data_IF_728607792781
#
_entry.id   IF_728607792781
#
_cell.length_a   1.000
_cell.length_b   1.000
_cell.length_c   1.000
_cell.angle_alpha   90.00
_cell.angle_beta   90.00
_cell.angle_gamma   90.00
#
_symmetry.space_group_name_H-M   'P 1'
#
loop_
_entity.id
_entity.type
_entity.pdbx_description
1 polymer ?
#
# COMPACT_ATOMS: atom_id res chain seq x y z
N UNK A 1 10.61 -39.92 -6.51
CA UNK A 1 9.26 -38.74 -6.43
C UNK A 1 8.35 -39.40 -5.29
N UNK A 2 8.15 -39.06 -3.99
CA UNK A 2 7.42 -39.49 -2.90
C UNK A 2 6.55 -38.78 -2.84
N UNK A 3 6.37 -37.68 -2.98
CA UNK A 3 4.76 -36.98 -2.47
C UNK A 3 3.75 -36.71 -4.16
N UNK A 4 4.67 -36.22 -5.07
CA UNK A 4 3.81 -36.14 -6.40
C UNK A 4 3.53 -37.72 -6.97
N UNK A 5 1.96 -36.88 -8.21
CA UNK A 5 2.15 -38.80 -8.66
C UNK A 5 0.92 -38.24 -9.62
N UNK A 6 0.98 -38.83 -11.15
CA UNK A 6 -0.09 -38.75 -12.03
C UNK A 6 -0.27 -37.43 -12.59
N UNK A 7 0.93 -36.47 -12.75
CA UNK A 7 1.10 -35.19 -12.98
C UNK A 7 0.83 -35.24 -14.26
N UNK A 8 -0.23 -34.74 -14.72
CA UNK A 8 -0.95 -34.47 -15.94
C UNK A 8 -0.80 -32.87 -17.21
N UNK A 9 -0.01 -31.94 -16.16
CA UNK A 9 0.49 -30.35 -16.35
C UNK A 9 1.14 -29.42 -15.05
N UNK A 10 1.49 -28.83 -16.21
CA UNK A 10 1.97 -27.59 -14.75
C UNK A 10 1.11 -26.99 -13.80
N UNK A 11 -0.47 -26.66 -14.34
CA UNK A 11 -1.83 -26.27 -13.25
C UNK A 11 -1.64 -27.89 -12.56
N UNK A 12 -1.67 -28.66 -12.94
CA UNK A 12 -2.08 -30.11 -12.15
C UNK A 12 -1.61 -30.01 -11.23
N UNK A 13 0.12 -29.72 -11.73
CA UNK A 13 1.25 -29.60 -10.72
C UNK A 13 1.03 -28.75 -9.42
N UNK A 14 0.51 -27.47 -9.84
CA UNK A 14 0.66 -26.45 -8.45
C UNK A 14 -0.68 -26.99 -7.98
N UNK A 15 -1.77 -26.69 -8.57
CA UNK A 15 -2.55 -27.69 -7.58
C UNK A 15 -2.72 -28.76 -6.36
N UNK A 16 -1.55 -29.54 -6.87
CA UNK A 16 -1.47 -31.05 -6.13
C UNK A 16 -0.37 -30.20 -5.32
N UNK A 17 0.72 -29.30 -5.33
CA UNK A 17 1.44 -28.79 -4.65
C UNK A 17 0.72 -28.13 -3.22
N UNK A 18 -0.41 -27.28 -3.66
CA UNK A 18 -1.02 -26.11 -3.01
C UNK A 18 -1.63 -27.04 -1.85
N UNK A 19 -2.04 -28.39 -2.38
CA UNK A 19 -2.92 -29.59 -1.29
C UNK A 19 -1.67 -30.29 -0.41
N UNK A 20 -0.54 -30.29 -1.06
CA UNK A 20 0.44 -31.16 0.05
C UNK A 20 1.41 -29.69 1.15
N UNK A 21 1.38 -28.85 0.68
CA UNK A 21 1.44 -27.23 1.34
C UNK A 21 0.94 -27.47 2.47
N UNK A 22 -0.74 -27.09 2.33
CA UNK A 22 -1.58 -27.01 3.07
C UNK A 22 -1.94 -27.97 4.15
N UNK A 23 -1.68 -29.20 3.72
CA UNK A 23 -1.91 -30.58 4.62
C UNK A 23 -0.41 -30.62 5.59
N UNK A 24 0.82 -30.32 4.90
CA UNK A 24 2.27 -30.48 5.49
C UNK A 24 2.28 -29.25 6.24
N UNK A 25 1.68 -28.20 6.04
CA UNK A 25 2.22 -26.76 6.99
C UNK A 25 2.48 -27.20 8.43
N UNK A 26 3.33 -26.19 8.56
CA UNK A 26 4.14 -26.14 10.38
C UNK A 26 2.98 -25.70 11.29
N UNK A 27 2.11 -24.58 10.72
CA UNK A 27 1.52 -23.80 11.07
C UNK A 27 -0.26 -24.86 11.85
N UNK A 28 -0.32 -26.12 10.95
CA UNK A 28 -1.62 -27.15 11.08
C UNK A 28 -0.66 -28.22 11.69
N UNK A 29 0.04 -28.51 12.54
CA UNK A 29 0.77 -29.69 13.05
C UNK A 29 2.16 -30.26 11.69
N UNK A 30 2.10 -30.27 11.07
CA UNK A 30 2.36 -30.58 10.00
C UNK A 30 4.19 -30.43 10.10
N UNK A 31 5.08 -31.44 9.81
CA UNK A 31 6.39 -31.42 9.99
C UNK A 31 6.82 -30.84 8.80
N UNK A 32 7.86 -29.80 9.69
CA UNK A 32 8.91 -29.08 8.17
C UNK A 32 9.82 -30.11 7.72
N UNK A 33 10.45 -30.62 8.00
CA UNK A 33 11.04 -32.04 7.14
C UNK A 33 10.59 -32.59 6.04
N UNK A 34 9.04 -32.94 6.43
CA UNK A 34 8.25 -33.27 4.98
C UNK A 34 7.89 -31.81 4.10
N UNK A 35 7.58 -30.64 4.68
CA UNK A 35 7.19 -29.79 3.61
C UNK A 35 8.75 -29.27 2.84
N UNK A 36 9.54 -29.22 3.95
CA UNK A 36 10.70 -29.49 2.55
C UNK A 36 11.41 -30.09 1.79
N UNK A 37 10.69 -31.87 2.20
CA UNK A 37 10.26 -32.59 0.71
C UNK A 37 10.08 -32.39 -0.34
N UNK A 38 8.47 -32.15 -0.23
CA UNK A 38 7.38 -31.89 -0.41
C UNK A 38 8.01 -29.95 -1.59
N UNK A 39 8.96 -28.97 -0.89
CA UNK A 39 9.31 -28.33 -1.45
C UNK A 39 10.42 -28.40 -2.74
N UNK A 40 11.18 -29.65 -2.22
CA UNK A 40 12.34 -29.86 -3.21
C UNK A 40 12.19 -30.35 -4.56
N UNK A 41 10.89 -31.58 -4.13
CA UNK A 41 10.30 -32.30 -5.37
C UNK A 41 9.32 -31.40 -5.90
N UNK A 42 8.75 -30.60 -5.89
CA UNK A 42 8.73 -29.26 -6.39
C UNK A 42 9.12 -28.86 -7.68
N UNK A 43 10.32 -27.95 -6.95
CA UNK A 43 11.09 -27.47 -7.79
C UNK A 43 12.30 -28.35 -8.82
N UNK A 44 12.11 -29.65 -8.85
CA UNK A 44 12.81 -30.19 -9.86
C UNK A 44 11.57 -30.05 -10.74
N UNK A 45 10.46 -30.53 -10.71
CA UNK A 45 9.21 -30.42 -11.43
C UNK A 45 8.50 -29.54 -12.13
N UNK A 46 8.47 -28.31 -11.42
CA UNK A 46 8.27 -27.05 -11.97
C UNK A 46 8.84 -26.52 -13.18
N UNK A 47 10.21 -26.58 -12.88
CA UNK A 47 11.60 -26.56 -14.26
C UNK A 47 11.22 -27.50 -14.96
N UNK A 48 11.13 -28.71 -15.00
CA UNK A 48 10.72 -30.07 -16.03
C UNK A 48 9.60 -29.54 -16.34
N UNK A 49 8.18 -28.84 -16.16
CA UNK A 49 7.06 -28.61 -16.92
C UNK A 49 7.45 -27.52 -17.72
N UNK A 50 7.63 -26.67 -16.74
CA UNK A 50 7.70 -24.87 -17.62
C UNK A 50 8.66 -25.71 -18.59
N UNK A 51 9.90 -25.96 -18.66
CA UNK A 51 10.60 -26.66 -19.90
C UNK A 51 9.55 -26.87 -21.09
N UNK A 52 8.52 -27.56 -21.12
CA UNK A 52 7.56 -28.71 -21.92
C UNK A 52 6.52 -27.51 -22.37
N UNK A 53 6.42 -26.27 -21.83
CA UNK A 53 5.74 -25.19 -21.87
C UNK A 53 5.57 -24.63 -23.58
N UNK A 54 4.91 -24.79 -24.59
CA UNK A 54 5.10 -23.98 -25.60
C UNK A 54 5.07 -22.37 -25.79
N UNK A 55 4.57 -21.69 -25.01
CA UNK A 55 4.10 -20.46 -23.89
C UNK A 55 5.66 -20.13 -23.11
N UNK A 56 5.96 -19.01 -23.90
CA UNK A 56 6.93 -18.90 -22.03
C UNK A 56 6.47 -17.99 -21.03
N UNK A 57 6.52 -18.74 -19.89
CA UNK A 57 5.65 -18.19 -18.96
C UNK A 57 7.21 -17.34 -17.91
N UNK A 58 6.88 -16.26 -17.36
CA UNK A 58 7.51 -15.65 -16.25
C UNK A 58 7.88 -16.39 -14.43
N UNK A 59 6.62 -17.74 -14.53
CA UNK A 59 6.26 -18.40 -13.14
C UNK A 59 7.82 -18.77 -12.46
N UNK A 60 7.82 -18.67 -11.44
CA UNK A 60 9.28 -19.45 -11.12
C UNK A 60 8.40 -20.71 -9.83
N UNK A 61 9.34 -21.50 -9.63
CA UNK A 61 8.74 -22.79 -8.70
C UNK A 61 8.46 -21.52 -7.16
N UNK A 62 9.59 -20.77 -7.25
CA UNK A 62 9.74 -19.75 -6.06
C UNK A 62 8.47 -18.88 -6.07
N UNK A 63 7.92 -18.43 -6.73
CA UNK A 63 6.75 -17.45 -6.90
C UNK A 63 5.23 -18.43 -6.94
N UNK A 64 5.44 -19.56 -7.43
CA UNK A 64 4.30 -20.51 -6.92
C UNK A 64 4.08 -20.92 -5.58
N UNK A 65 5.32 -21.33 -4.62
CA UNK A 65 4.97 -21.77 -3.53
C UNK A 65 4.93 -20.73 -2.43
N UNK A 66 5.13 -19.61 -2.86
CA UNK A 66 5.07 -18.36 -2.03
C UNK A 66 3.47 -17.63 -2.47
N UNK A 67 2.52 -18.35 -3.22
CA UNK A 67 1.66 -18.24 -3.66
C UNK A 67 0.26 -18.80 -2.30
N UNK A 68 -0.50 -18.30 -2.43
CA UNK A 68 -2.18 -18.93 -1.38
C UNK A 68 -2.19 -20.14 -1.27
N UNK A 69 -1.97 -20.59 0.11
CA UNK A 69 -2.33 -22.04 0.55
C UNK A 69 -3.96 -22.53 0.33
N UNK A 70 -4.51 -21.60 0.19
CA UNK A 70 -6.43 -22.05 0.37
C UNK A 70 -6.51 -21.78 -0.80
N UNK A 71 -7.80 -22.61 -1.88
CA UNK A 71 -7.77 -22.42 -2.98
C UNK A 71 -8.56 -20.91 -3.17
N UNK A 72 -9.21 -20.58 -2.51
CA UNK A 72 -9.72 -19.52 -3.03
C UNK A 72 -9.20 -18.13 -2.69
N UNK A 73 -7.20 -18.59 -2.17
CA UNK A 73 -7.00 -17.39 -2.18
C UNK A 73 -6.41 -16.09 -2.97
N UNK A 74 -6.47 -14.85 -3.32
CA UNK A 74 -6.34 -14.23 -4.38
C UNK A 74 -5.47 -12.82 -3.45
N UNK A 75 -4.96 -12.14 -4.52
CA UNK A 75 -4.24 -11.03 -4.69
C UNK A 75 -4.69 -9.87 -5.44
N UNK A 76 -4.58 -8.75 -4.71
CA UNK A 76 -5.06 -7.52 -5.72
C UNK A 76 -3.59 -7.58 -6.65
N UNK A 77 -3.58 -6.52 -7.79
CA UNK A 77 -2.50 -6.34 -8.64
C UNK A 77 -1.64 -5.19 -7.92
N UNK A 78 -2.21 -4.72 -7.21
CA UNK A 78 -1.22 -3.21 -6.84
C UNK A 78 -0.77 -4.09 -5.27
N UNK A 79 -0.94 -5.31 -4.85
CA UNK A 79 -0.38 -5.59 -3.60
C UNK A 79 1.22 -5.96 -3.20
N UNK A 80 1.86 -4.91 -3.06
CA UNK A 80 3.24 -4.89 -2.08
C UNK A 80 3.38 -4.99 -1.14
N UNK A 81 4.08 -5.69 -0.37
CA UNK A 81 4.59 -7.02 1.01
C UNK A 81 5.14 -5.73 1.93
N UNK A 82 5.63 -4.57 0.77
CA UNK A 82 6.73 -3.42 1.77
C UNK A 82 5.69 -2.30 2.06
N UNK A 83 4.50 -2.34 1.56
CA UNK A 83 3.10 -0.81 1.93
C UNK A 83 2.96 -1.43 3.20
N UNK A 84 2.49 -0.38 4.21
CA UNK A 84 2.04 -1.15 5.49
C UNK A 84 0.76 -0.67 5.17
N UNK A 85 -0.50 -1.02 6.18
CA UNK A 85 -1.58 -1.01 6.38
C UNK A 85 -2.07 0.85 6.26
N UNK A 86 -1.53 1.61 6.80
CA UNK A 86 -1.48 3.29 6.87
C UNK A 86 -0.55 3.66 5.37
N UNK A 87 0.17 2.97 4.86
CA UNK A 87 0.62 3.95 3.51
C UNK A 87 -0.68 3.32 2.84
N UNK A 88 -0.82 2.15 2.56
CA UNK A 88 -2.15 1.97 1.90
C UNK A 88 -2.93 2.55 2.06
N UNK A 89 -3.77 3.12 3.42
CA UNK A 89 -4.67 4.57 3.72
C UNK A 89 -5.02 5.47 3.09
N UNK A 90 -3.17 6.11 2.91
CA UNK A 90 -3.28 7.48 1.91
C UNK A 90 -3.16 7.29 0.81
N UNK A 91 -2.77 6.30 -0.09
CA UNK A 91 -2.90 5.62 -1.41
C UNK A 91 -4.38 6.22 -1.65
N UNK A 92 -5.85 5.16 -0.99
CA UNK A 92 -7.18 4.99 -0.73
C UNK A 92 -7.44 6.57 -0.90
N UNK A 93 -6.72 7.46 0.27
CA UNK A 93 -7.38 8.56 0.64
C UNK A 93 -7.18 9.79 -0.23
N UNK A 94 -5.75 9.17 -1.25
CA UNK A 94 -5.74 10.57 -2.19
C UNK A 94 -6.60 9.90 -3.73
N UNK A 95 -6.51 9.05 -3.88
CA UNK A 95 -7.36 8.11 -4.84
C UNK A 95 -9.32 8.76 -4.51
N UNK A 96 -9.73 8.31 -3.82
CA UNK A 96 -11.14 8.95 -3.58
C UNK A 96 -11.24 10.48 -3.25
N UNK A 97 -10.47 11.40 -2.95
CA UNK A 97 -10.03 12.96 -3.25
C UNK A 97 -9.79 13.17 -4.17
N UNK A 98 -9.23 12.39 -5.19
CA UNK A 98 -9.21 13.01 -6.94
C UNK A 98 -10.51 12.74 -7.62
N UNK A 99 -11.20 11.34 -7.32
CA UNK A 99 -11.99 10.86 -7.69
C UNK A 99 -13.88 11.50 -7.31
N UNK A 100 -13.85 11.81 -5.71
CA UNK A 100 -14.75 12.13 -5.79
C UNK A 100 -14.06 13.46 -4.98
N UNK A 101 -14.15 14.39 -5.34
CA UNK A 101 -13.86 16.10 -4.81
C UNK A 101 -14.37 16.76 -3.80
N UNK A 102 -15.72 16.31 -4.16
CA UNK A 102 -17.13 16.94 -3.29
C UNK A 102 -17.46 16.16 -1.96
N UNK A 103 -16.76 14.90 -2.25
CA UNK A 103 -17.31 13.97 -0.68
C UNK A 103 -16.23 14.07 0.22
N UNK A 104 -16.12 13.42 1.30
CA UNK A 104 -15.42 13.72 2.04
C UNK A 104 -15.30 12.17 2.52
N UNK A 105 -14.68 11.02 2.81
CA UNK A 105 -14.18 9.94 3.51
C UNK A 105 -13.05 10.40 4.85
N UNK A 106 -13.55 9.26 5.69
CA UNK A 106 -12.61 8.80 6.51
C UNK A 106 -11.86 8.14 6.36
N UNK A 107 -10.77 7.71 5.90
CA UNK A 107 -9.81 6.92 5.59
C UNK A 107 -8.98 6.36 6.89
N UNK A 108 -8.97 5.27 7.61
CA UNK A 108 -8.12 4.85 8.84
C UNK A 108 -7.66 3.74 8.58
N UNK A 109 -6.50 3.86 9.48
CA UNK A 109 -5.78 2.14 9.41
C UNK A 109 -5.11 1.86 10.95
N UNK A 110 -6.70 1.83 11.64
CA UNK A 110 -6.44 0.81 13.31
C UNK A 110 -5.62 -0.01 13.55
N UNK A 111 -6.02 -0.27 14.61
CA UNK A 111 -5.11 -1.96 14.98
C UNK A 111 -5.28 -3.07 14.57
N UNK A 112 -4.94 -4.50 14.52
CA UNK A 112 -4.96 -5.57 13.58
C UNK A 112 -5.15 -5.57 12.13
N UNK A 113 -3.89 -4.91 11.48
CA UNK A 113 -4.00 -4.72 10.17
C UNK A 113 -5.57 -4.39 9.99
N UNK A 114 -6.17 -3.38 10.19
CA UNK A 114 -7.68 -3.17 9.48
C UNK A 114 -7.46 -1.71 8.65
N UNK A 115 -8.23 -1.87 7.21
CA UNK A 115 -8.43 -0.57 6.91
C UNK A 115 -9.59 -0.14 6.95
N UNK A 116 -9.94 1.02 7.55
CA UNK A 116 -11.54 1.55 7.77
C UNK A 116 -11.41 2.77 6.83
N UNK A 117 -12.71 2.85 5.68
CA UNK A 117 -13.62 3.63 5.06
C UNK A 117 -14.41 4.33 5.22
N UNK A 118 -15.04 5.08 6.01
CA UNK A 118 -15.95 6.21 6.31
C UNK A 118 -16.74 7.39 5.51
N UNK A 119 -17.74 7.64 4.92
CA UNK A 119 -18.33 8.36 4.41
C UNK A 119 -18.64 9.35 4.92
N UNK A 120 -18.19 10.41 5.15
CA UNK A 120 -18.64 11.49 6.41
C UNK A 120 -19.56 12.86 5.68
N UNK A 121 -19.42 13.00 4.65
CA UNK A 121 -20.10 14.65 3.94
C UNK A 121 -20.20 13.64 1.99
N UNK A 122 -20.97 14.31 1.76
CA UNK A 122 -21.56 14.19 0.64
C UNK A 122 -22.23 15.31 0.23
N UNK A 123 -22.71 15.70 -1.34
CA UNK A 123 -23.14 17.31 -1.61
C UNK A 123 -24.92 16.58 -2.27
N UNK A 124 -25.40 15.55 -1.91
CA UNK A 124 -26.69 15.16 -1.61
C UNK A 124 -26.88 14.44 -0.43
N UNK A 125 -28.30 13.60 -0.35
CA UNK A 125 -28.33 12.73 0.29
C UNK A 125 -28.13 11.11 -0.26
N UNK A 126 -27.13 10.81 0.74
CA UNK A 126 -27.03 9.29 0.35
C UNK A 126 -27.96 8.24 0.81
N UNK A 127 -29.02 8.25 1.35
CA UNK A 127 -29.90 7.58 2.24
C UNK A 127 -31.28 7.63 1.85
N UNK A 128 -31.59 6.36 1.82
CA UNK A 128 -33.18 6.24 1.44
C UNK A 128 -33.83 5.69 2.67
N UNK A 129 -34.28 6.62 3.24
CA UNK A 129 -35.11 7.52 4.64
C UNK A 129 -35.86 5.99 4.56
N UNK A 130 -36.81 5.82 3.76
CA UNK A 130 -38.10 4.74 4.01
C UNK A 130 -37.82 3.35 4.28
N UNK A 131 -36.61 3.15 4.06
CA UNK A 131 -35.50 1.79 4.30
C UNK A 131 -34.65 2.12 5.72
N UNK A 132 -34.77 3.02 6.11
CA UNK A 132 -34.17 2.78 7.85
C UNK A 132 -35.32 2.59 8.41
N UNK A 133 -34.33 1.77 9.61
CA UNK A 133 -35.48 1.43 11.04
C UNK A 133 -35.94 2.41 11.74
N UNK A 134 -36.77 2.40 13.11
CA UNK A 134 -37.26 3.32 13.44
C UNK A 134 -35.96 4.44 14.36
N UNK A 135 -34.88 3.41 14.58
CA UNK A 135 -33.84 4.30 15.62
C UNK A 135 -33.05 4.80 14.60
N UNK A 136 -32.62 4.23 13.41
CA UNK A 136 -31.60 5.16 12.25
C UNK A 136 -32.47 6.61 12.07
N UNK A 137 -33.80 6.25 11.51
CA UNK A 137 -34.69 7.34 11.52
C UNK A 137 -34.50 8.49 12.33
N UNK A 138 -35.11 8.04 13.67
CA UNK A 138 -34.08 9.40 15.01
C UNK A 138 -33.06 9.81 14.49
N UNK A 139 -31.96 8.82 14.43
CA UNK A 139 -30.73 9.51 14.20
C UNK A 139 -30.51 10.36 13.10
N UNK A 140 -30.98 9.65 11.29
CA UNK A 140 -31.26 10.72 10.84
C UNK A 140 -31.47 11.80 10.84
N UNK A 141 -32.99 12.45 11.38
CA UNK A 141 -33.81 13.39 11.73
C UNK A 141 -32.88 14.59 12.88
N UNK A 142 -32.21 13.66 13.63
CA UNK A 142 -31.43 14.67 14.74
C UNK A 142 -29.46 14.91 14.04
N UNK A 143 -29.54 15.05 12.67
CA UNK A 143 -28.40 14.74 12.04
C UNK A 143 -27.33 13.94 12.89
N UNK A 144 -27.31 12.86 13.64
CA UNK A 144 -26.41 12.05 14.22
C UNK A 144 -26.13 10.59 13.54
N UNK A 145 -26.81 10.45 12.24
CA UNK A 145 -26.80 9.22 12.05
C UNK A 145 -25.62 8.65 11.66
N UNK A 146 -25.08 7.63 12.16
CA UNK A 146 -23.85 6.80 11.65
C UNK A 146 -24.62 5.22 11.39
N UNK A 147 -23.47 4.63 10.38
CA UNK A 147 -24.30 3.34 10.72
C UNK A 147 -22.76 2.02 9.74
N UNK A 148 -22.53 1.15 10.02
CA UNK A 148 -21.78 0.31 9.54
C UNK A 148 -22.31 -0.50 8.17
N UNK A 149 -21.66 -0.55 7.27
CA UNK A 149 -22.05 -1.14 5.96
C UNK A 149 -21.24 -2.16 5.45
N UNK A 150 -21.81 -3.26 5.64
CA UNK A 150 -21.55 -4.82 4.83
C UNK A 150 -20.48 -4.56 3.55
N UNK A 151 -19.26 -4.94 3.78
CA UNK A 151 -18.59 -4.40 2.62
C UNK A 151 -18.77 -5.54 1.67
N UNK A 152 -19.68 -6.92 2.33
CA UNK A 152 -19.79 -8.42 1.17
C UNK A 152 -20.82 -7.95 0.34
N UNK A 153 -21.88 -6.70 0.95
CA UNK A 153 -23.22 -6.51 0.18
C UNK A 153 -23.86 -5.19 -0.19
N UNK A 154 -22.83 -4.35 -0.16
CA UNK A 154 -22.61 -3.18 -0.46
C UNK A 154 -23.67 -2.76 -1.15
N UNK A 155 -23.89 -3.54 -2.67
CA UNK A 155 -24.53 -3.80 -3.62
C UNK A 155 -26.32 -3.87 -3.55
N UNK A 156 -26.25 -4.26 -2.39
CA UNK A 156 -27.76 -4.74 -1.82
C UNK A 156 -27.98 -4.43 -0.58
N UNK A 157 -27.13 -2.96 -0.01
CA UNK A 157 -27.93 -2.14 1.16
C UNK A 157 -28.66 -1.41 0.67
N UNK A 158 -29.93 -1.59 0.81
CA UNK A 158 -31.10 -0.87 0.62
C UNK A 158 -31.49 0.65 0.91
N UNK A 159 -30.37 0.27 2.29
CA UNK A 159 -30.80 1.90 2.70
C UNK A 159 -30.01 3.02 2.67
N UNK A 160 -29.31 2.99 1.20
CA UNK A 160 -28.42 3.36 0.54
C UNK A 160 -29.17 3.50 -1.19
N UNK A 161 -28.56 4.74 -1.33
CA UNK A 161 -29.07 5.28 -2.92
C UNK A 161 -27.87 4.35 -3.71
N UNK A 162 -28.75 4.21 -4.56
CA UNK A 162 -27.89 3.40 -6.27
C UNK A 162 -26.39 3.99 -6.16
N UNK A 163 -26.41 6.01 -6.59
CA UNK A 163 -24.93 6.09 -6.29
C UNK A 163 -24.19 5.91 -5.15
N UNK A 164 -24.52 5.76 -4.18
CA UNK A 164 -23.81 5.84 -2.90
C UNK A 164 -23.28 4.27 -3.12
N UNK A 165 -24.21 3.73 -2.94
CA UNK A 165 -23.89 2.09 -3.59
C UNK A 165 -22.25 2.14 -4.28
N UNK A 166 -22.28 2.44 -5.66
CA UNK A 166 -21.50 2.57 -6.67
C UNK A 166 -20.25 3.16 -6.32
N UNK A 167 -20.00 4.55 -5.51
CA UNK A 167 -19.00 4.82 -4.79
C UNK A 167 -18.22 4.32 -3.62
N UNK A 168 -19.10 3.75 -2.89
CA UNK A 168 -18.98 2.68 -1.88
C UNK A 168 -17.88 1.29 -2.16
N UNK A 169 -18.59 0.82 -3.69
CA UNK A 169 -18.31 -0.60 -4.36
C UNK A 169 -16.86 0.34 -4.85
N UNK A 170 -16.70 1.25 -5.32
CA UNK A 170 -15.50 1.65 -5.88
C UNK A 170 -14.46 1.72 -5.59
N UNK A 171 -14.47 2.42 -4.31
CA UNK A 171 -13.69 2.59 -2.73
C UNK A 171 -13.50 1.39 -2.41
N UNK A 172 -13.83 0.56 -1.99
CA UNK A 172 -13.87 -0.88 -1.49
C UNK A 172 -13.03 -1.74 -2.22
N UNK A 173 -13.08 -2.29 -4.06
CA UNK A 173 -12.77 -2.32 -4.93
C UNK A 173 -11.24 -1.65 -5.29
N UNK A 174 -11.22 -0.29 -4.85
CA UNK A 174 -9.74 0.13 -5.44
C UNK A 174 -8.66 -0.64 -4.37
N UNK A 175 -9.44 0.01 -2.96
CA UNK A 175 -8.54 -0.70 -1.59
C UNK A 175 -8.22 -2.17 -1.93
N UNK A 176 -8.90 -3.32 -2.23
CA UNK A 176 -8.67 -4.32 -2.27
C UNK A 176 -7.73 -4.50 -3.71
N UNK A 177 -7.56 -3.86 -4.85
CA UNK A 177 -6.19 -3.74 -5.29
C UNK A 177 -4.54 -3.81 -4.97
N UNK A 178 -4.45 -3.29 -3.06
CA UNK A 178 -3.89 -3.49 -2.69
C UNK A 178 -3.69 -4.54 -1.22
N UNK A 179 -4.62 -5.20 -1.38
CA UNK A 179 -4.90 -6.58 -0.40
C UNK A 179 -4.41 -8.07 -0.98
N UNK A 180 -4.09 -8.74 -0.09
CA UNK A 180 -4.48 -10.06 -0.60
C UNK A 180 -5.60 -11.07 0.83
N UNK A 181 -6.16 -11.88 0.28
CA UNK A 181 -7.28 -12.73 1.02
C UNK A 181 -6.84 -13.98 0.73
N UNK A 182 -6.23 -14.92 1.72
CA UNK A 182 -6.27 -16.29 1.77
C UNK A 182 -6.99 -17.05 3.14
N UNK A 183 -7.86 -16.58 3.53
CA UNK A 183 -9.04 -17.06 4.08
C UNK A 183 -9.58 -18.02 4.06
N UNK A 184 -9.84 -19.14 5.22
CA UNK A 184 -11.20 -20.18 4.94
C UNK A 184 -11.74 -20.51 6.37
N UNK A 185 -13.16 -19.84 6.10
CA UNK A 185 -13.72 -19.96 7.57
C UNK A 185 -14.39 -21.39 8.10
N UNK A 186 -14.04 -22.42 6.68
CA UNK A 186 -14.75 -23.32 7.22
C UNK A 186 -13.91 -24.30 8.12
N UNK A 187 -12.45 -23.85 8.27
CA UNK A 187 -11.26 -24.88 9.02
C UNK A 187 -10.91 -23.38 9.49
N UNK A 188 -11.61 -22.23 10.13
CA UNK A 188 -10.99 -21.67 10.91
C UNK A 188 -9.51 -20.82 10.56
N UNK A 189 -9.07 -20.75 9.58
CA UNK A 189 -7.82 -20.32 9.01
C UNK A 189 -8.12 -18.84 8.38
N UNK A 190 -7.81 -17.54 9.32
CA UNK A 190 -7.89 -16.12 8.25
C UNK A 190 -6.36 -15.24 8.47
N UNK A 191 -6.16 -15.23 6.80
CA UNK A 191 -5.38 -14.51 6.05
C UNK A 191 -5.24 -13.77 5.43
N UNK A 192 -5.17 -12.26 5.61
CA UNK A 192 -5.45 -11.20 5.04
C UNK A 192 -4.59 -10.33 5.22
N UNK A 193 -3.44 -9.38 3.94
CA UNK A 193 -2.87 -8.26 4.10
C UNK A 193 -3.49 -7.01 5.22
N UNK A 194 -4.95 -6.86 4.95
CA UNK A 194 -5.49 -6.24 6.17
C UNK A 194 -7.18 -6.69 5.79
N UNK A 195 -7.79 -6.36 7.14
CA UNK A 195 -9.30 -6.18 7.51
C UNK A 195 -10.51 -5.09 6.91
N UNK A 196 -11.16 -5.27 6.11
CA UNK A 196 -12.01 -4.49 5.73
C UNK A 196 -13.02 -3.64 7.04
N UNK A 197 -12.99 -2.64 6.85
CA UNK A 197 -13.69 -1.68 7.57
C UNK A 197 -14.85 -1.05 6.77
N UNK A 198 -15.99 -0.44 6.91
CA UNK A 198 -16.81 0.52 5.99
C UNK A 198 -17.92 0.83 6.71
N UNK A 199 -18.15 2.31 6.73
CA UNK A 199 -19.50 3.00 7.34
C UNK A 199 -20.17 4.16 6.66
N UNK A 200 -21.04 4.57 7.07
CA UNK A 200 -21.75 6.18 6.52
C UNK A 200 -21.59 6.47 7.82
N UNK A 201 -21.25 8.05 8.09
CA UNK A 201 -20.34 8.35 9.58
C UNK A 201 -19.85 7.66 10.68
N UNK A 202 -19.33 8.34 11.58
CA UNK A 202 -18.54 7.49 12.73
C UNK A 202 -19.42 8.26 14.05
N UNK A 203 -18.99 7.38 14.83
CA UNK A 203 -19.75 7.63 16.49
C UNK A 203 -19.57 8.53 16.82
N UNK A 204 -18.39 9.85 16.61
CA UNK A 204 -17.67 10.58 16.89
C UNK A 204 -18.12 11.81 15.82
N UNK A 205 -18.09 11.16 14.62
CA UNK A 205 -18.37 12.54 12.94
C UNK A 205 -19.39 11.78 12.16
N UNK A 206 -20.89 11.99 12.94
CA UNK A 206 -22.21 11.66 11.87
C UNK A 206 -21.93 12.01 10.84
N UNK A 207 -22.44 11.25 9.84
CA UNK A 207 -22.99 11.81 8.18
C UNK A 207 -23.72 12.93 8.45
N UNK A 208 -23.22 13.86 6.80
CA UNK A 208 -23.60 15.01 6.92
C UNK A 208 -23.84 15.58 5.54
N UNK A 209 -24.88 15.81 4.70
CA UNK A 209 -25.04 16.41 3.62
C UNK A 209 -24.22 17.45 3.55
N UNK A 210 -23.52 17.95 3.04
CA UNK A 210 -22.79 19.51 2.88
C UNK A 210 -22.41 19.65 1.21
N UNK A 211 -23.84 20.42 0.65
CA UNK A 211 -23.62 21.08 -0.74
C UNK A 211 -22.69 21.56 -1.16
N UNK A 212 -21.66 21.56 -2.12
CA UNK A 212 -20.47 21.39 -2.42
C UNK A 212 -20.20 21.56 -3.98
N UNK A 213 -20.32 22.57 -4.27
CA UNK A 213 -19.87 22.47 -5.76
C UNK A 213 -18.62 22.19 -6.08
N UNK A 214 -18.34 21.14 -6.87
CA UNK A 214 -17.38 20.69 -7.46
C UNK A 214 -16.46 22.03 -7.58
N UNK A 215 -15.56 22.73 -6.94
CA UNK A 215 -14.02 23.64 -7.66
C UNK A 215 -13.82 22.94 -8.32
N UNK A 216 -14.29 22.43 -9.24
CA UNK A 216 -12.77 22.14 -10.60
C UNK A 216 -12.03 23.32 -10.16
N UNK A 217 -10.71 22.56 -9.30
CA UNK A 217 -9.46 23.14 -9.58
C UNK A 217 -8.84 23.17 -11.00
N UNK A 218 -9.40 24.96 -11.55
CA UNK A 218 -8.53 25.35 -12.31
C UNK A 218 -6.96 24.95 -12.08
N UNK A 219 -6.41 23.93 -12.20
CA UNK A 219 -5.39 23.26 -12.27
C UNK A 219 -4.58 24.54 -11.30
N UNK A 220 -4.44 24.53 -9.96
CA UNK A 220 -3.50 25.64 -9.02
C UNK A 220 -2.27 25.34 -10.18
N UNK A 221 -2.26 26.83 -10.81
CA UNK A 221 -1.28 27.04 -12.17
C UNK A 221 -0.10 26.00 -11.83
N UNK A 222 -0.13 25.29 -11.84
CA UNK A 222 1.37 24.30 -11.88
C UNK A 222 2.21 25.32 -11.47
N UNK A 223 2.61 25.25 -10.29
CA UNK A 223 4.06 26.14 -9.76
C UNK A 223 5.05 25.58 -10.90
N UNK A 224 5.22 26.29 -12.13
CA UNK A 224 5.23 25.24 -13.42
C UNK A 224 6.31 23.82 -12.69
N UNK A 225 6.34 22.81 -13.16
CA UNK A 225 7.00 21.65 -13.14
C UNK A 225 8.29 22.13 -14.63
N UNK A 226 8.70 23.34 -13.84
CA UNK A 226 10.07 23.47 -14.07
C UNK A 226 10.48 21.72 -13.95
N UNK A 227 10.43 20.97 -14.94
CA UNK A 227 11.70 20.23 -15.13
C UNK A 227 12.91 20.73 -14.69
N UNK A 228 13.37 19.76 -13.44
CA UNK A 228 14.19 20.39 -12.63
C UNK A 228 15.30 21.26 -13.15
N UNK A 229 15.32 22.65 -13.45
CA UNK A 229 15.84 23.49 -13.94
C UNK A 229 16.93 23.46 -12.87
N UNK A 230 18.21 23.12 -13.36
CA UNK A 230 19.66 22.83 -12.60
C UNK A 230 19.38 24.77 -12.09
N UNK A 231 18.99 24.54 -10.77
CA UNK A 231 19.45 26.16 -10.08
C UNK A 231 21.14 26.02 -10.24
N UNK A 232 21.56 26.89 -10.94
CA UNK A 232 23.04 26.89 -10.55
C UNK A 232 23.15 27.27 -9.41
N UNK A 233 24.39 26.49 -8.98
CA UNK A 233 24.58 26.47 -7.19
C UNK A 233 25.14 27.86 -7.60
N UNK A 234 25.13 28.86 -6.65
CA UNK A 234 25.56 30.34 -6.35
C UNK A 234 27.21 29.88 -6.70
N UNK A 235 27.95 29.98 -7.50
CA UNK A 235 29.55 29.79 -7.77
C UNK A 235 30.59 30.52 -6.81
N UNK A 236 29.85 31.11 -5.39
CA UNK A 236 30.70 31.16 -4.10
C UNK A 236 29.68 30.45 -2.84
N UNK A 237 29.21 29.77 -2.68
CA UNK A 237 29.17 29.05 -1.92
C UNK A 237 30.20 28.97 -0.94
N UNK A 238 30.30 29.31 0.30
CA UNK A 238 31.55 29.10 1.08
C UNK A 238 31.20 27.55 1.95
N UNK A 239 31.49 26.48 1.36
CA UNK A 239 31.01 25.00 1.92
C UNK A 239 32.65 24.35 2.08
N UNK A 240 32.43 24.38 3.02
CA UNK A 240 33.81 22.76 3.38
C UNK A 240 33.86 22.02 4.12
N UNK A 241 34.31 20.60 3.39
CA UNK A 241 34.25 19.68 3.67
C UNK A 241 35.34 19.37 4.43
N UNK A 242 34.55 18.72 6.03
CA UNK A 242 35.86 18.14 6.95
C UNK A 242 35.48 16.72 6.68
N UNK A 243 36.87 16.21 7.28
CA UNK A 243 36.39 14.40 7.14
C UNK A 243 36.13 14.35 8.52
N UNK A 244 34.86 13.65 9.54
CA UNK A 244 34.38 13.75 10.50
C UNK A 244 34.98 12.56 11.22
N UNK A 245 34.86 10.84 10.20
CA UNK A 245 35.55 10.18 10.75
C UNK A 245 35.89 9.07 9.83
N UNK A 246 36.39 8.28 9.94
CA UNK A 246 36.60 6.68 9.08
C UNK A 246 35.96 6.43 7.87
N UNK A 247 34.45 6.62 8.26
CA UNK A 247 33.24 5.89 7.57
C UNK A 247 32.82 7.46 6.96
N UNK A 248 32.72 8.72 7.34
CA UNK A 248 31.81 9.80 6.92
C UNK A 248 32.66 11.11 6.82
N UNK A 249 32.09 11.85 6.54
CA UNK A 249 32.38 13.47 5.64
C UNK A 249 31.41 14.25 6.77
N UNK A 250 31.60 15.62 7.00
CA UNK A 250 30.89 16.34 7.25
C UNK A 250 30.60 17.70 5.92
N UNK A 251 29.92 18.31 5.81
CA UNK A 251 29.68 19.33 4.90
C UNK A 251 29.40 20.72 5.85
N UNK A 252 29.76 21.73 5.97
CA UNK A 252 29.47 23.12 7.21
C UNK A 252 29.78 24.47 6.16
N UNK A 253 29.12 25.35 6.48
CA UNK A 253 28.74 26.20 5.39
C UNK A 253 27.17 26.57 5.33
N UNK A 254 26.81 27.34 4.38
CA UNK A 254 25.74 28.38 3.84
C UNK A 254 24.96 26.73 3.01
N UNK A 255 24.35 25.81 4.09
CA UNK A 255 23.82 25.04 3.47
C UNK A 255 22.52 25.02 2.89
N UNK A 256 21.95 26.27 3.61
CA UNK A 256 20.28 26.56 3.01
C UNK A 256 20.08 26.38 1.64
N UNK A 257 20.66 27.17 1.00
CA UNK A 257 20.23 26.52 -0.72
C UNK A 257 20.57 25.73 -1.47
N UNK A 258 21.21 24.95 -0.96
CA UNK A 258 21.55 23.52 -1.55
C UNK A 258 20.39 22.43 -0.39
N UNK A 259 19.97 22.92 0.23
CA UNK A 259 19.30 21.73 1.51
C UNK A 259 18.53 20.99 0.91
N UNK A 260 17.65 21.05 -0.33
CA UNK A 260 16.78 19.81 -0.61
C UNK A 260 18.13 18.55 -1.46
N UNK A 261 18.58 19.57 -1.82
CA UNK A 261 19.85 18.86 -2.84
C UNK A 261 20.84 17.43 -2.20
N UNK A 262 21.13 18.20 -0.94
CA UNK A 262 21.72 17.44 0.33
C UNK A 262 20.85 16.81 0.66
N UNK A 263 19.44 16.72 1.14
CA UNK A 263 18.79 16.20 1.35
C UNK A 263 18.65 14.77 0.72
N UNK A 264 18.38 14.98 -0.45
CA UNK A 264 18.19 14.12 -1.72
C UNK A 264 19.17 13.12 -1.79
N UNK A 265 20.50 13.32 -1.85
CA UNK A 265 21.51 12.93 -1.45
C UNK A 265 21.85 12.16 -0.57
N UNK A 266 21.07 11.83 0.71
CA UNK A 266 20.63 10.97 1.15
C UNK A 266 21.99 11.49 3.43
N UNK A 267 21.60 12.84 2.76
CA UNK A 267 22.92 13.06 3.86
C UNK A 267 21.58 13.43 4.47
N UNK A 268 22.82 13.41 6.12
CA UNK A 268 21.29 14.10 7.07
C UNK A 268 21.73 15.43 7.89
N UNK A 269 21.13 16.30 8.12
CA UNK A 269 21.71 17.78 8.67
C UNK A 269 22.02 17.38 10.30
N UNK A 270 22.31 18.14 10.39
CA UNK A 270 23.50 17.36 12.27
C UNK A 270 23.77 18.92 12.91
N UNK A 271 23.15 19.46 13.84
CA UNK A 271 23.31 21.03 14.58
C UNK A 271 24.55 20.29 15.63
N UNK A 272 24.87 19.33 16.07
CA UNK A 272 25.78 18.84 17.04
C UNK A 272 27.03 18.40 16.96
N UNK A 273 27.39 18.35 15.28
CA UNK A 273 28.76 18.32 15.31
C UNK A 273 29.88 19.27 15.33
N UNK A 274 30.82 18.16 15.77
CA UNK A 274 32.44 18.63 16.39
C UNK A 274 32.56 19.81 15.66
N UNK A 275 32.43 19.86 14.67
CA UNK A 275 33.04 20.92 13.81
C UNK A 275 32.11 22.08 13.36
N UNK A 276 31.08 21.63 13.78
CA UNK A 276 29.89 23.34 13.59
C UNK A 276 28.52 22.14 13.27
N UNK A 277 27.46 23.09 12.85
CA UNK A 277 26.44 23.09 12.24
C UNK A 277 26.18 22.56 10.85
N UNK A 278 25.84 20.89 10.22
CA UNK A 278 26.49 20.73 9.02
C UNK A 278 25.49 19.32 8.57
N UNK A 279 25.60 19.15 6.84
CA UNK A 279 25.50 18.04 6.72
C UNK A 279 26.50 16.78 6.78
N UNK A 280 26.05 15.60 7.39
CA UNK A 280 26.74 14.60 7.53
C UNK A 280 26.64 13.23 6.44
N UNK A 281 27.40 13.05 5.96
CA UNK A 281 27.73 11.71 4.94
C UNK A 281 28.37 10.48 4.99
N UNK A 282 27.83 9.57 4.44
CA UNK A 282 29.20 8.30 4.25
C UNK A 282 30.12 8.24 3.24
N UNK A 283 30.91 8.04 3.46
CA UNK A 283 32.30 8.11 2.06
C UNK A 283 32.13 7.02 0.97
N UNK A 284 31.26 5.57 1.60
CA UNK A 284 31.45 5.05 0.78
C UNK A 284 30.24 5.26 -0.21
N UNK A 285 29.15 6.07 0.14
CA UNK A 285 28.18 6.02 -0.67
C UNK A 285 27.94 7.03 -1.31
N UNK A 286 28.49 8.37 -1.33
CA UNK A 286 28.16 9.55 -1.02
C UNK A 286 29.38 10.74 -1.63
N UNK A 287 30.48 10.26 -1.55
CA UNK A 287 31.49 11.27 -2.22
C UNK A 287 31.57 11.61 -3.24
N UNK A 288 31.50 10.76 -4.38
CA UNK A 288 31.65 11.07 -5.76
C UNK A 288 30.00 12.10 -6.20
N UNK A 289 28.99 11.27 -6.00
CA UNK A 289 28.02 12.36 -5.65
C UNK A 289 27.73 13.64 -5.18
N UNK A 290 28.58 14.06 -4.34
CA UNK A 290 28.77 15.45 -3.52
C UNK A 290 29.65 16.10 -4.25
N UNK A 291 30.92 15.45 -4.68
CA UNK A 291 32.37 16.02 -5.59
C UNK A 291 31.38 16.75 -6.55
N UNK A 292 30.64 15.86 -7.44
CA UNK A 292 29.65 16.28 -8.65
C UNK A 292 28.72 17.30 -8.60
N UNK A 293 28.35 17.58 -7.21
CA UNK A 293 27.45 18.20 -7.02
C UNK A 293 28.15 19.40 -6.91
N UNK A 294 28.91 19.47 -6.39
CA UNK A 294 29.78 20.92 -5.82
C UNK A 294 30.83 21.42 -6.81
N UNK A 295 31.02 20.70 -8.06
CA UNK A 295 31.89 21.05 -8.88
C UNK A 295 32.65 22.06 -8.29
N UNK A 296 33.81 21.53 -7.50
CA UNK A 296 35.32 22.11 -7.36
C UNK A 296 36.19 21.71 -8.60
N UNK A 297 36.03 22.40 -9.22
CA UNK A 297 37.27 22.56 -10.05
C UNK A 297 38.97 21.93 -9.02
N UNK A 298 39.35 20.69 -9.19
CA UNK A 298 40.35 20.74 -8.48
C UNK A 298 41.36 20.79 -9.11
N UNK A 299 41.92 22.18 -8.82
CA UNK A 299 43.05 22.86 -9.09
C UNK A 299 44.57 22.21 -8.71
#
# INVERSE_FOLDING_TARGET
>A
MKHFSNITSLEDLKSQYKKLALANHPDKGGKTETMQEINNEYDILFSIWKSKLSVKTNETAQSTRSEFYTAWGWKGDNYNSNLRTKDIAKIVREYLKEKYPTYKFSITAPDYNSLDIALLEAPQDVIVYDNLDDCQKKYYNENTLNFDVNYYHISKDDRLTELCREILQDAFDFAQTYNFNDSDAQIDYFHTNFYNGMSIGKWDKPFKVVEKQARIKAERPQKPTEQPEQKAIPENLDIQIIDYSEKAFALIGETKPIKEQLGNLGGKFNKHLKCGEGWIFSKKKHKESINKLLKIKIA
#
